data_IF_470379120008
#
_entry.id   IF_470379120008
#
_cell.length_a   1.000
_cell.length_b   1.000
_cell.length_c   1.000
_cell.angle_alpha   90.00
_cell.angle_beta   90.00
_cell.angle_gamma   90.00
#
_symmetry.space_group_name_H-M   'P 1'
#
loop_
_entity.id
_entity.type
_entity.pdbx_description
1 polymer ?
#
# COMPACT_ATOMS: atom_id res chain seq x y z
N UNK A 1 -24.56 -76.90 47.13
CA UNK A 1 -24.23 -76.05 48.08
C UNK A 1 -24.57 -74.24 47.88
N UNK A 2 -25.30 -73.89 48.13
CA UNK A 2 -25.51 -72.31 48.53
C UNK A 2 -24.29 -71.09 48.08
N UNK A 3 -25.21 -70.53 47.01
CA UNK A 3 -25.91 -69.93 47.10
C UNK A 3 -26.45 -68.34 45.97
N UNK A 4 -27.22 -67.79 45.18
CA UNK A 4 -27.97 -67.19 45.86
C UNK A 4 -26.96 -65.74 45.34
N UNK A 5 -27.55 -65.34 43.38
CA UNK A 5 -28.63 -64.70 43.22
C UNK A 5 -29.26 -63.29 43.70
N UNK A 6 -29.33 -61.79 43.35
CA UNK A 6 -30.00 -61.43 43.15
C UNK A 6 -29.56 -60.33 42.47
N UNK A 7 -30.42 -59.42 41.06
CA UNK A 7 -30.54 -58.46 40.65
C UNK A 7 -31.84 -57.46 41.43
N UNK A 8 -31.65 -56.39 40.95
CA UNK A 8 -32.87 -54.84 40.82
C UNK A 8 -33.01 -54.54 42.29
N UNK A 9 -32.59 -53.19 42.40
CA UNK A 9 -33.85 -52.17 42.19
C UNK A 9 -33.00 -50.58 42.53
N UNK A 10 -33.79 -50.14 41.74
CA UNK A 10 -33.44 -48.16 41.79
C UNK A 10 -33.34 -47.87 42.72
N UNK A 11 -32.91 -46.67 43.64
CA UNK A 11 -32.97 -45.65 44.42
C UNK A 11 -32.84 -44.56 43.64
N UNK A 12 -33.98 -43.56 43.16
CA UNK A 12 -33.27 -41.80 42.60
C UNK A 12 -33.14 -41.34 43.63
N UNK A 13 -31.72 -40.60 43.69
CA UNK A 13 -31.40 -39.43 44.44
C UNK A 13 -31.26 -38.32 43.66
N UNK A 14 -32.39 -37.15 44.10
CA UNK A 14 -32.73 -36.12 43.66
C UNK A 14 -31.34 -35.12 44.34
N UNK A 15 -30.64 -34.69 43.56
CA UNK A 15 -29.38 -33.42 44.04
C UNK A 15 -29.77 -32.43 43.53
N UNK A 16 -30.18 -31.54 44.18
CA UNK A 16 -30.08 -29.88 43.78
C UNK A 16 -28.92 -29.70 43.84
N UNK A 17 -28.76 -28.78 42.93
CA UNK A 17 -27.74 -27.73 42.15
C UNK A 17 -28.09 -26.59 42.33
N UNK A 18 -27.33 -25.92 43.50
CA UNK A 18 -27.47 -24.46 43.57
C UNK A 18 -26.72 -23.70 42.65
N UNK A 19 -27.71 -23.05 41.72
CA UNK A 19 -26.85 -22.22 40.74
C UNK A 19 -26.47 -20.83 41.04
N UNK A 20 -25.07 -20.85 41.53
CA UNK A 20 -24.59 -19.54 41.91
C UNK A 20 -24.51 -18.88 40.68
N UNK A 21 -25.29 -17.83 39.98
CA UNK A 21 -25.49 -16.98 38.97
C UNK A 21 -24.04 -15.99 39.43
N UNK A 22 -22.80 -16.56 38.76
CA UNK A 22 -22.43 -15.94 38.38
C UNK A 22 -22.51 -14.67 37.26
N UNK A 23 -23.18 -13.40 37.83
CA UNK A 23 -23.33 -12.33 36.24
C UNK A 23 -21.89 -12.09 36.27
N UNK A 24 -21.41 -12.64 35.09
CA UNK A 24 -20.59 -12.37 34.02
C UNK A 24 -21.52 -11.05 33.22
N UNK A 25 -21.14 -10.01 34.24
CA UNK A 25 -21.09 -8.37 33.39
C UNK A 25 -20.44 -8.07 32.17
N UNK A 26 -21.35 -8.77 30.46
CA UNK A 26 -20.40 -8.86 29.39
C UNK A 26 -19.66 -7.40 29.76
N UNK A 27 -18.38 -7.84 29.39
CA UNK A 27 -17.17 -6.98 28.71
C UNK A 27 -17.77 -6.48 27.68
N UNK A 28 -18.28 -4.57 28.12
CA UNK A 28 -18.57 -4.06 26.80
C UNK A 28 -17.24 -4.35 25.72
N UNK A 29 -16.94 -4.40 24.97
CA UNK A 29 -15.94 -4.65 23.42
C UNK A 29 -15.44 -3.26 23.70
N UNK A 30 -14.21 -3.05 23.59
CA UNK A 30 -13.54 -1.77 23.44
C UNK A 30 -13.75 -1.31 22.02
N UNK A 31 -13.98 0.13 21.44
CA UNK A 31 -13.92 0.02 19.99
C UNK A 31 -12.68 -0.30 19.38
N UNK A 32 -12.85 -1.09 17.89
CA UNK A 32 -11.60 -1.27 17.17
C UNK A 32 -10.20 0.12 16.94
N UNK A 33 -9.42 -0.32 17.21
CA UNK A 33 -8.54 0.52 16.75
C UNK A 33 -8.52 1.31 15.46
N UNK A 34 -8.43 2.49 15.48
CA UNK A 34 -8.75 2.98 14.00
C UNK A 34 -7.37 2.34 13.19
N UNK A 35 -7.31 4.02 12.53
CA UNK A 35 -6.27 4.02 11.11
C UNK A 35 -6.35 5.40 10.48
N UNK A 36 -4.71 6.42 10.37
CA UNK A 36 -4.86 7.48 10.04
C UNK A 36 -5.39 6.85 8.60
N UNK A 37 -6.75 7.35 8.15
CA UNK A 37 -6.87 6.93 6.80
C UNK A 37 -5.80 7.61 5.54
N UNK A 38 -5.70 8.84 5.49
CA UNK A 38 -5.10 9.93 5.12
C UNK A 38 -4.38 11.52 5.13
N UNK A 39 -3.74 12.40 4.86
CA UNK A 39 -3.91 13.47 5.46
C UNK A 39 -4.13 14.40 3.97
N UNK A 40 -4.03 15.60 4.21
CA UNK A 40 -4.19 16.83 3.43
C UNK A 40 -2.97 17.51 2.79
N UNK A 41 -2.41 16.85 1.49
CA UNK A 41 -1.37 16.56 0.72
C UNK A 41 -0.88 18.74 0.70
N UNK A 42 -0.02 18.82 0.25
CA UNK A 42 0.52 20.15 0.06
C UNK A 42 0.18 20.06 -1.46
N UNK A 43 -0.73 21.38 -1.93
CA UNK A 43 -0.78 21.60 -3.63
C UNK A 43 -0.31 23.15 -3.77
N UNK A 44 0.66 22.51 -5.07
CA UNK A 44 1.39 21.96 -5.87
C UNK A 44 1.82 20.60 -4.85
N UNK A 45 1.90 19.16 -4.94
CA UNK A 45 3.03 18.45 -4.55
C UNK A 45 4.88 19.02 -4.93
N UNK A 46 5.60 19.17 -4.60
CA UNK A 46 6.83 18.83 -4.87
C UNK A 46 7.31 17.67 -6.05
N UNK A 47 6.71 17.00 -6.26
CA UNK A 47 7.29 15.54 -7.00
C UNK A 47 6.69 16.52 -7.96
N UNK A 48 5.72 17.84 -8.85
CA UNK A 48 5.02 18.09 -9.70
C UNK A 48 6.04 19.02 -10.55
N UNK A 49 7.29 19.35 -9.75
CA UNK A 49 8.47 20.33 -10.49
C UNK A 49 9.87 19.15 -10.53
N UNK A 50 9.88 18.42 -9.21
CA UNK A 50 11.07 17.40 -9.43
C UNK A 50 11.92 16.91 -10.47
N UNK A 51 13.04 17.81 -11.14
CA UNK A 51 13.30 16.73 -12.26
C UNK A 51 13.53 15.91 -12.56
N UNK A 52 13.71 14.63 -11.18
CA UNK A 52 13.78 13.64 -11.30
C UNK A 52 13.02 12.85 -11.45
N UNK A 53 11.69 13.54 -11.56
CA UNK A 53 10.51 12.98 -12.03
C UNK A 53 10.28 12.10 -13.26
N UNK A 54 10.07 11.28 -13.78
CA UNK A 54 9.46 11.18 -14.63
C UNK A 54 7.98 10.96 -15.38
N UNK A 55 7.51 10.86 -14.39
CA UNK A 55 5.84 10.35 -14.51
C UNK A 55 5.11 10.95 -12.88
N UNK A 56 3.96 11.67 -12.94
CA UNK A 56 3.16 12.37 -11.94
C UNK A 56 1.78 12.38 -12.62
N UNK A 57 1.01 11.35 -11.48
CA UNK A 57 -0.62 11.80 -11.95
C UNK A 57 -1.29 11.60 -10.61
N UNK A 58 -1.88 12.78 -9.97
CA UNK A 58 -2.68 12.36 -8.59
C UNK A 58 -4.16 11.93 -8.84
N UNK A 59 -4.37 11.95 -10.55
CA UNK A 59 -5.76 11.86 -10.40
C UNK A 59 -6.89 12.95 -10.49
N UNK A 60 -6.31 14.19 -10.23
CA UNK A 60 -7.18 15.35 -10.13
C UNK A 60 -7.43 15.79 -11.31
N UNK A 61 -6.74 15.85 -12.85
CA UNK A 61 -6.93 16.65 -13.72
C UNK A 61 -7.00 15.88 -14.54
N UNK A 62 -8.49 15.73 -14.93
CA UNK A 62 -8.98 14.80 -15.99
C UNK A 62 -8.02 15.02 -17.52
N UNK A 63 -7.53 16.02 -17.70
CA UNK A 63 -6.87 16.39 -18.80
C UNK A 63 -5.72 15.31 -18.78
N UNK A 64 -4.79 14.86 -17.69
CA UNK A 64 -3.72 14.05 -17.18
C UNK A 64 -4.42 12.76 -18.23
N UNK A 65 -5.37 12.27 -17.72
CA UNK A 65 -5.82 10.79 -18.57
C UNK A 65 -5.44 10.73 -19.96
N UNK A 66 -5.62 11.82 -20.91
CA UNK A 66 -5.19 11.57 -22.34
C UNK A 66 -3.46 11.70 -22.35
N UNK A 67 -2.79 11.59 -21.10
CA UNK A 67 -1.24 11.55 -21.38
C UNK A 67 -1.06 10.20 -21.12
N UNK A 68 -1.67 9.07 -21.05
CA UNK A 68 -1.39 7.81 -20.81
C UNK A 68 -2.24 6.92 -22.41
N UNK A 69 -1.01 6.28 -23.08
CA UNK A 69 -0.97 5.79 -24.15
C UNK A 69 -2.15 4.44 -23.91
N UNK A 70 -1.79 3.91 -22.74
CA UNK A 70 -2.96 3.06 -22.26
C UNK A 70 -3.76 2.96 -21.11
N UNK A 71 -5.09 3.17 -20.55
CA UNK A 71 -5.81 2.79 -19.76
C UNK A 71 -7.07 2.61 -19.65
N UNK A 72 -7.75 2.31 -18.41
CA UNK A 72 -8.74 1.44 -18.14
C UNK A 72 -9.33 1.68 -16.71
N UNK A 73 -10.40 1.40 -16.47
CA UNK A 73 -11.10 1.41 -15.23
C UNK A 73 -11.35 3.27 -15.31
N UNK A 74 -12.16 3.71 -14.19
CA UNK A 74 -13.01 5.14 -13.93
C UNK A 74 -11.90 5.59 -12.83
N UNK A 75 -11.72 7.21 -12.93
CA UNK A 75 -11.89 7.94 -12.43
C UNK A 75 -12.43 8.78 -11.01
N UNK A 76 -13.02 9.05 -9.97
CA UNK A 76 -14.02 8.73 -9.23
C UNK A 76 -13.02 9.80 -7.77
N UNK A 77 -14.34 10.38 -7.79
CA UNK A 77 -14.29 11.10 -6.22
C UNK A 77 -14.41 10.69 -4.98
N UNK A 78 -15.27 9.48 -5.39
CA UNK A 78 -15.83 9.07 -4.03
C UNK A 78 -14.83 8.39 -2.66
N UNK A 79 -13.89 7.93 -3.10
CA UNK A 79 -12.86 7.16 -2.74
C UNK A 79 -11.56 8.17 -3.27
N UNK A 80 -10.59 9.16 -2.15
CA UNK A 80 -9.68 9.89 -2.44
C UNK A 80 -8.68 10.03 -1.23
N UNK A 81 -7.12 10.21 -1.70
CA UNK A 81 -6.53 10.98 -0.73
C UNK A 81 -6.71 11.88 -0.53
N UNK A 82 -6.18 12.19 0.63
CA UNK A 82 -6.47 13.94 1.47
C UNK A 82 -7.47 14.38 1.47
N UNK A 83 -8.76 13.56 0.97
CA UNK A 83 -9.84 14.07 1.52
C UNK A 83 -10.67 15.56 0.35
N UNK A 84 -9.79 15.38 -0.73
CA UNK A 84 -10.37 16.47 -1.72
C UNK A 84 -9.68 15.50 -3.22
N UNK A 85 -9.78 15.75 -4.32
CA UNK A 85 -9.72 15.11 -5.67
C UNK A 85 -10.30 14.00 -5.95
N UNK A 86 -9.56 12.73 -6.72
CA UNK A 86 -10.55 11.96 -7.46
C UNK A 86 -9.36 10.95 -7.16
N UNK A 87 -9.63 9.63 -7.44
CA UNK A 87 -8.50 8.39 -7.78
C UNK A 87 -9.25 7.33 -8.55
N UNK A 88 -8.08 6.36 -8.97
CA UNK A 88 -7.77 5.54 -10.18
C UNK A 88 -9.05 4.13 -9.45
N UNK A 89 -10.41 4.04 -10.12
CA UNK A 89 -11.01 2.92 -9.63
C UNK A 89 -10.16 1.60 -9.90
N UNK A 90 -9.89 0.77 -9.39
CA UNK A 90 -9.64 -0.40 -10.38
C UNK A 90 -10.94 -1.59 -9.88
N UNK A 91 -11.73 -2.18 -11.08
CA UNK A 91 -12.81 -2.67 -10.22
C UNK A 91 -12.87 -4.38 -10.59
N UNK A 92 -13.21 -4.89 -9.19
CA UNK A 92 -13.15 -6.81 -9.54
C UNK A 92 -15.10 -7.22 -9.49
N UNK A 93 -15.44 -7.08 -10.50
CA UNK A 93 -16.49 -7.67 -10.94
C UNK A 93 -16.37 -9.46 -10.16
N UNK A 94 -17.18 -10.17 -9.59
CA UNK A 94 -17.11 -11.52 -8.96
C UNK A 94 -16.67 -12.40 -10.47
N UNK A 95 -16.08 -13.56 -10.32
CA UNK A 95 -15.86 -13.92 -11.37
C UNK A 95 -14.32 -13.53 -12.13
N UNK A 96 -14.64 -12.25 -12.52
CA UNK A 96 -13.96 -11.64 -13.46
C UNK A 96 -12.47 -11.85 -13.26
N UNK A 97 -11.50 -11.37 -14.16
CA UNK A 97 -9.79 -10.95 -13.67
C UNK A 97 -9.80 -9.21 -13.02
N UNK A 98 -10.19 -8.48 -13.19
CA UNK A 98 -10.49 -7.20 -13.25
C UNK A 98 -10.83 -6.15 -14.42
N UNK A 99 -10.76 -4.94 -14.22
CA UNK A 99 -11.13 -3.58 -14.65
C UNK A 99 -10.48 -2.76 -14.37
N UNK A 100 -9.32 -1.99 -14.86
CA UNK A 100 -8.25 -0.99 -14.49
C UNK A 100 -6.62 -1.11 -15.12
N UNK A 101 -6.74 0.23 -15.64
CA UNK A 101 -4.92 0.11 -15.40
C UNK A 101 -4.19 1.90 -15.37
N UNK A 102 -3.24 1.94 -16.07
CA UNK A 102 -2.57 3.05 -16.47
C UNK A 102 -1.06 2.13 -16.93
N UNK A 103 -1.00 2.60 -17.90
CA UNK A 103 0.16 2.38 -18.61
C UNK A 103 1.05 3.52 -19.39
N UNK A 104 2.03 3.90 -18.24
CA UNK A 104 3.09 4.89 -18.45
C UNK A 104 4.17 4.42 -19.28
N UNK A 105 4.44 5.47 -20.94
CA UNK A 105 5.86 4.45 -21.83
C UNK A 105 7.09 6.07 -21.37
N UNK A 106 8.10 5.21 -21.70
CA UNK A 106 9.10 6.50 -21.04
C UNK A 106 10.36 6.18 -21.80
N UNK A 107 11.39 7.18 -22.04
CA UNK A 107 12.74 6.77 -22.06
C UNK A 107 12.87 6.07 -23.98
N UNK A 108 13.74 5.62 -24.00
CA UNK A 108 14.19 4.78 -25.26
C UNK A 108 13.01 3.18 -25.40
N UNK A 109 11.75 3.70 -24.97
CA UNK A 109 10.55 2.74 -25.30
C UNK A 109 10.25 2.72 -26.86
N UNK A 110 10.13 1.67 -27.07
CA UNK A 110 9.80 1.31 -28.57
C UNK A 110 8.62 1.14 -29.12
N UNK A 111 7.48 1.30 -28.30
CA UNK A 111 6.26 1.32 -28.74
C UNK A 111 5.42 3.26 -28.17
N UNK A 112 4.09 2.81 -29.13
CA UNK A 112 3.58 4.02 -28.48
C UNK A 112 4.33 5.41 -28.65
N UNK A 113 5.05 5.74 -29.21
CA UNK A 113 6.05 6.97 -29.59
C UNK A 113 5.55 8.16 -29.38
N UNK A 114 4.24 8.64 -29.45
CA UNK A 114 3.41 9.76 -29.04
C UNK A 114 3.07 10.28 -27.76
N UNK A 115 3.53 9.28 -27.05
CA UNK A 115 2.94 9.10 -25.74
C UNK A 115 4.23 8.97 -24.59
N UNK A 116 5.21 8.70 -25.14
CA UNK A 116 6.86 8.11 -24.50
C UNK A 116 7.23 9.53 -23.71
N UNK A 117 7.23 9.99 -22.49
CA UNK A 117 7.74 10.63 -22.00
C UNK A 117 9.06 11.13 -21.72
N UNK A 118 9.78 11.72 -21.66
CA UNK A 118 11.64 11.71 -21.72
C UNK A 118 11.99 11.03 -23.16
N UNK A 119 11.28 11.04 -24.38
CA UNK A 119 11.89 9.95 -25.49
C UNK A 119 13.13 9.75 -25.43
N UNK A 120 14.36 11.04 -25.29
CA UNK A 120 15.74 10.93 -26.15
C UNK A 120 16.44 10.41 -24.84
N UNK A 121 16.02 9.56 -23.64
CA UNK A 121 16.81 9.29 -22.40
C UNK A 121 16.44 7.14 -22.57
N UNK A 122 17.88 7.26 -21.49
CA UNK A 122 17.64 5.97 -21.60
C UNK A 122 17.72 5.30 -19.62
N UNK A 123 16.80 4.55 -19.02
CA UNK A 123 17.04 4.80 -17.64
C UNK A 123 17.33 3.25 -17.22
N UNK A 124 18.57 3.05 -16.07
CA UNK A 124 18.67 1.72 -15.50
C UNK A 124 18.14 1.84 -14.10
N UNK A 125 17.62 2.51 -13.59
CA UNK A 125 17.18 2.83 -12.47
C UNK A 125 16.07 3.74 -12.02
N UNK A 126 14.75 2.75 -11.54
CA UNK A 126 13.73 3.59 -11.69
C UNK A 126 12.67 3.05 -10.49
N UNK A 127 12.69 4.47 -9.73
CA UNK A 127 11.05 4.26 -8.31
C UNK A 127 10.16 4.39 -9.20
N UNK A 128 9.01 3.59 -8.65
CA UNK A 128 7.39 4.12 -8.70
C UNK A 128 6.80 4.04 -7.15
N UNK A 129 5.62 5.33 -7.44
CA UNK A 129 5.01 5.17 -5.96
C UNK A 129 4.01 5.07 -6.50
N UNK A 130 2.48 4.04 -5.70
CA UNK A 130 1.32 4.49 -5.58
C UNK A 130 0.83 4.62 -3.96
N UNK A 131 -0.53 4.99 -3.19
CA UNK A 131 -1.00 5.21 -2.88
C UNK A 131 -2.10 3.98 -3.08
N UNK A 132 -2.23 3.00 -2.46
CA UNK A 132 -4.09 2.07 -2.69
C UNK A 132 -4.50 1.81 -1.52
N UNK A 133 -5.79 2.03 -1.76
CA UNK A 133 -6.97 1.66 -0.67
C UNK A 133 -7.78 0.45 -0.93
N UNK A 134 -7.74 -0.82 -0.16
CA UNK A 134 -8.64 -2.06 -0.36
C UNK A 134 -10.07 -1.05 0.69
N UNK A 135 -11.26 -1.90 0.20
CA UNK A 135 -12.30 -1.42 1.42
C UNK A 135 -12.38 -2.40 2.22
N UNK A 136 -12.88 -2.23 3.33
CA UNK A 136 -12.91 -2.68 4.86
C UNK A 136 -12.87 -4.68 4.85
N UNK A 137 -13.42 -4.59 3.85
CA UNK A 137 -14.50 -5.75 3.84
C UNK A 137 -14.15 -6.94 2.46
N UNK A 138 -12.67 -6.44 2.16
CA UNK A 138 -11.69 -6.99 0.96
C UNK A 138 -11.87 -8.39 1.25
N UNK A 139 -12.13 -9.52 0.07
CA UNK A 139 -12.19 -10.64 0.04
C UNK A 139 -11.04 -11.35 -0.83
N UNK A 140 -10.48 -12.68 -0.79
CA UNK A 140 -9.94 -13.34 -1.46
C UNK A 140 -8.32 -12.96 -1.24
N UNK A 141 -7.95 -12.07 -0.41
CA UNK A 141 -6.73 -12.22 -0.33
C UNK A 141 -6.09 -11.73 -1.68
N UNK A 142 -5.12 -11.75 -1.93
CA UNK A 142 -4.59 -10.77 -3.29
C UNK A 142 -4.65 -10.90 -4.45
N UNK A 143 -5.24 -10.04 -5.40
CA UNK A 143 -5.57 -10.43 -6.68
C UNK A 143 -4.29 -10.68 -7.69
N UNK A 144 -3.63 -10.98 -7.57
CA UNK A 144 -2.11 -11.06 -8.25
C UNK A 144 -1.46 -9.81 -8.12
N UNK A 145 -1.56 -9.34 -9.29
CA UNK A 145 -0.80 -7.99 -10.13
C UNK A 145 -1.27 -7.37 -9.05
N UNK A 146 -0.33 -6.01 -9.17
CA UNK A 146 -0.57 -4.59 -8.68
C UNK A 146 0.40 -3.59 -9.82
N UNK A 147 1.49 -3.80 -10.03
CA UNK A 147 2.32 -2.66 -10.59
C UNK A 147 3.57 -3.64 -11.02
N UNK A 148 4.24 -2.78 -12.35
CA UNK A 148 5.29 -3.69 -13.27
C UNK A 148 6.46 -2.29 -13.51
N UNK A 149 7.66 -2.36 -13.39
CA UNK A 149 8.23 -2.00 -14.63
C UNK A 149 8.61 -2.84 -15.69
N UNK A 150 8.79 -2.51 -16.47
CA UNK A 150 9.50 -3.68 -17.59
C UNK A 150 9.96 -2.91 -19.09
N UNK A 151 11.26 -3.45 -19.56
CA UNK A 151 12.21 -3.10 -20.59
C UNK A 151 11.65 -3.64 -21.67
N UNK A 152 10.98 -3.18 -22.69
CA UNK A 152 10.31 -3.43 -23.72
C UNK A 152 11.03 -3.41 -24.78
N UNK A 153 10.89 -4.22 -25.54
CA UNK A 153 12.34 -4.12 -26.81
C UNK A 153 11.30 -4.65 -28.39
N UNK A 154 11.77 -3.96 -29.90
CA UNK A 154 11.42 -4.30 -30.76
C UNK A 154 11.28 -5.99 -31.40
N UNK A 155 10.66 -6.35 -32.14
CA UNK A 155 9.21 -5.62 -33.11
C UNK A 155 8.04 -6.41 -31.23
N UNK A 156 7.12 -5.29 -31.46
CA UNK A 156 5.85 -5.09 -30.24
C UNK A 156 6.41 -5.53 -29.04
N UNK A 157 5.78 -5.95 -28.47
CA UNK A 157 5.85 -6.10 -26.69
C UNK A 157 6.64 -6.78 -25.67
N UNK A 158 7.90 -7.24 -26.56
CA UNK A 158 9.15 -8.51 -26.18
C UNK A 158 9.48 -7.79 -24.92
N UNK A 159 9.83 -8.43 -23.99
CA UNK A 159 10.66 -8.04 -23.07
C UNK A 159 12.03 -8.46 -22.18
N UNK A 160 12.84 -7.74 -22.46
CA UNK A 160 14.14 -7.91 -21.84
C UNK A 160 13.82 -8.15 -20.55
N UNK A 161 13.11 -7.56 -19.94
CA UNK A 161 13.25 -7.85 -18.06
C UNK A 161 12.29 -6.96 -17.78
N UNK A 162 11.60 -7.26 -16.79
CA UNK A 162 10.15 -6.89 -16.09
C UNK A 162 10.31 -7.66 -14.52
N UNK A 163 10.11 -6.42 -13.52
CA UNK A 163 10.01 -6.27 -11.99
C UNK A 163 8.78 -5.97 -11.79
N UNK A 164 8.35 -7.60 -11.35
CA UNK A 164 6.70 -7.43 -10.89
C UNK A 164 6.62 -6.76 -9.49
N UNK A 165 5.52 -6.47 -8.90
CA UNK A 165 5.10 -6.22 -7.61
C UNK A 165 3.71 -6.92 -7.69
N UNK A 166 3.24 -8.19 -7.31
CA UNK A 166 2.43 -8.94 -6.83
C UNK A 166 2.07 -9.68 -6.09
N UNK A 167 0.99 -10.41 -5.97
CA UNK A 167 0.70 -10.64 -4.22
C UNK A 167 1.18 -11.93 -4.50
N UNK A 168 1.53 -12.23 -2.74
CA UNK A 168 1.83 -13.40 -2.38
C UNK A 168 1.22 -13.31 -1.36
N UNK A 169 0.01 -14.40 -1.21
CA UNK A 169 -1.05 -14.47 -0.65
C UNK A 169 -1.87 -13.40 -0.57
N UNK A 170 -1.54 -12.80 1.00
CA UNK A 170 -2.10 -11.11 1.25
C UNK A 170 -1.49 -10.45 1.05
N UNK A 171 0.21 -10.58 1.12
CA UNK A 171 1.08 -9.74 1.10
C UNK A 171 1.08 -9.25 -0.50
N UNK A 172 2.58 -8.49 -0.44
CA UNK A 172 3.35 -8.02 -1.97
C UNK A 172 4.09 -9.21 -1.72
N UNK A 173 4.85 -9.43 -2.86
CA UNK A 173 5.81 -9.61 -3.66
C UNK A 173 6.99 -9.39 -4.77
N UNK A 174 8.23 -8.93 -4.91
CA UNK A 174 9.20 -8.90 -6.02
C UNK A 174 9.30 -10.25 -6.50
N UNK A 175 9.13 -10.13 -7.77
CA UNK A 175 9.23 -11.42 -9.06
C UNK A 175 10.21 -10.90 -9.96
N UNK A 176 11.15 -10.53 -10.17
CA UNK A 176 11.67 -10.18 -10.89
C UNK A 176 12.11 -11.45 -12.01
N UNK A 177 11.99 -11.13 -13.57
CA UNK A 177 12.33 -11.68 -14.58
C UNK A 177 13.08 -11.29 -15.58
N UNK A 178 14.05 -12.24 -16.30
CA UNK A 178 14.81 -11.72 -17.22
C UNK A 178 14.58 -12.99 -18.46
N UNK A 179 14.22 -11.28 -19.66
CA UNK A 179 13.95 -12.39 -21.24
C UNK A 179 15.29 -12.22 -21.58
N UNK A 180 16.68 -12.26 -21.18
CA UNK A 180 17.58 -12.28 -21.61
C UNK A 180 18.64 -13.92 -21.50
N UNK A 181 19.15 -13.84 -22.25
CA UNK A 181 19.93 -15.06 -22.42
C UNK A 181 21.19 -14.72 -23.30
N UNK A 182 22.11 -14.13 -22.53
CA UNK A 182 23.60 -14.06 -22.28
C UNK A 182 23.76 -12.45 -23.08
N UNK A 183 23.93 -12.28 -24.38
CA UNK A 183 23.20 -10.43 -24.69
C UNK A 183 21.97 -10.61 -25.72
N UNK A 184 21.10 -11.74 -25.71
CA UNK A 184 20.16 -11.92 -26.63
C UNK A 184 18.84 -11.65 -26.22
N UNK A 185 17.73 -11.22 -26.20
CA UNK A 185 16.48 -10.83 -25.78
C UNK A 185 15.59 -12.58 -26.60
N UNK A 186 15.23 -13.22 -25.75
CA UNK A 186 15.07 -14.52 -25.85
C UNK A 186 13.29 -14.46 -26.22
N UNK A 187 12.40 -13.85 -25.28
CA UNK A 187 11.48 -13.51 -24.98
C UNK A 187 11.16 -12.94 -26.81
N UNK A 188 9.88 -13.50 -27.14
CA UNK A 188 9.02 -13.85 -28.75
C UNK A 188 7.85 -12.85 -28.54
N UNK A 189 6.72 -12.40 -27.00
CA UNK A 189 5.78 -11.52 -27.12
C UNK A 189 5.85 -11.08 -25.48
N UNK A 190 4.43 -10.34 -25.30
CA UNK A 190 4.37 -9.92 -24.16
C UNK A 190 3.94 -11.10 -22.83
N UNK A 191 4.50 -10.91 -21.52
CA UNK A 191 4.90 -11.69 -20.90
C UNK A 191 4.66 -13.20 -21.28
N UNK A 192 5.92 -13.53 -22.08
CA UNK A 192 6.28 -14.62 -22.82
C UNK A 192 7.29 -15.66 -21.60
N UNK A 193 5.81 -16.20 -20.78
CA UNK A 193 6.79 -16.52 -19.44
C UNK A 193 7.46 -18.10 -19.41
N UNK A 194 7.58 -18.35 -20.53
CA UNK A 194 8.15 -20.00 -20.80
C UNK A 194 9.72 -19.93 -21.52
N UNK A 195 10.13 -18.21 -21.85
CA UNK A 195 11.08 -18.14 -21.80
C UNK A 195 11.75 -16.96 -20.94
N UNK A 196 11.20 -16.71 -20.04
CA UNK A 196 11.82 -15.78 -18.99
C UNK A 196 12.59 -16.73 -17.90
N UNK A 197 13.64 -16.06 -17.16
CA UNK A 197 14.16 -16.97 -16.30
C UNK A 197 14.04 -15.74 -14.95
N UNK A 198 13.19 -16.78 -14.34
CA UNK A 198 12.77 -16.09 -12.55
C UNK A 198 13.94 -15.65 -11.95
N UNK A 199 14.22 -14.75 -11.50
CA UNK A 199 15.41 -14.10 -10.84
C UNK A 199 15.11 -14.74 -9.03
N UNK A 200 13.78 -15.13 -8.71
CA UNK A 200 13.82 -15.36 -7.44
C UNK A 200 12.70 -14.55 -6.31
N UNK A 201 11.31 -15.00 -5.49
CA UNK A 201 10.01 -14.57 -5.60
C UNK A 201 10.35 -13.96 -3.94
N UNK A 202 11.49 -14.82 -3.13
CA UNK A 202 11.49 -14.50 -1.53
C UNK A 202 12.68 -13.97 -1.67
N UNK A 203 12.15 -13.11 -0.23
CA UNK A 203 11.10 -13.12 0.80
C UNK A 203 9.96 -12.70 0.09
N UNK A 204 8.90 -12.94 0.44
CA UNK A 204 7.32 -11.85 0.55
C UNK A 204 7.55 -11.09 1.61
N UNK A 205 6.87 -9.85 1.28
CA UNK A 205 6.64 -8.79 2.52
C UNK A 205 5.61 -9.63 3.60
N UNK A 206 6.28 -9.04 5.09
CA UNK A 206 5.56 -9.25 5.94
C UNK A 206 4.50 -8.62 6.40
N UNK A 207 4.40 -7.60 5.88
CA UNK A 207 3.32 -6.44 5.85
C UNK A 207 1.64 -7.00 4.63
N UNK A 208 0.90 -7.43 5.43
CA UNK A 208 -0.06 -8.22 4.35
C UNK A 208 -1.11 -7.07 3.94
N UNK A 209 -1.06 -6.16 2.80
CA UNK A 209 -1.23 -5.49 1.69
C UNK A 209 -2.91 -5.79 1.54
N UNK A 210 -3.09 -6.93 1.53
CA UNK A 210 -4.65 -7.13 0.93
C UNK A 210 -5.70 -8.10 2.10
N UNK A 211 -4.83 -7.84 3.13
CA UNK A 211 -5.27 -8.43 4.28
C UNK A 211 -5.72 -7.57 5.95
N UNK A 212 -5.37 -7.84 6.66
CA UNK A 212 -5.71 -7.18 8.28
C UNK A 212 -4.80 -5.70 8.64
N UNK A 213 -3.87 -5.85 8.11
CA UNK A 213 -2.83 -5.18 7.73
C UNK A 213 -2.89 -3.51 6.75
N UNK A 214 -3.83 -3.80 5.82
CA UNK A 214 -3.65 -2.65 4.96
C UNK A 214 -5.57 -2.46 4.19
N UNK A 215 -5.81 -3.47 4.50
CA UNK A 215 -7.76 -3.42 4.22
C UNK A 215 -8.28 -2.00 4.98
N UNK A 216 -9.07 -1.09 4.34
CA UNK A 216 -9.82 0.07 4.55
C UNK A 216 -9.06 0.82 4.61
N UNK A 217 -8.01 0.95 4.46
CA UNK A 217 -7.31 2.75 4.58
C UNK A 217 -6.09 2.89 3.47
N UNK A 218 -5.84 3.89 2.88
CA UNK A 218 -4.81 4.17 2.20
C UNK A 218 -3.29 3.67 2.68
N UNK A 219 -2.38 3.08 1.66
CA UNK A 219 -1.67 2.75 2.25
C UNK A 219 -0.59 3.03 0.83
N UNK A 220 0.86 3.63 1.61
CA UNK A 220 1.80 3.89 0.75
C UNK A 220 2.76 2.54 -0.34
N UNK A 221 3.17 2.17 -1.22
CA UNK A 221 3.71 1.61 -2.01
C UNK A 221 4.40 1.85 -2.75
N UNK A 222 6.06 1.93 -2.34
CA UNK A 222 6.91 2.36 -3.62
C UNK A 222 7.64 1.33 -3.84
N UNK A 223 8.31 1.12 -5.27
CA UNK A 223 9.16 0.02 -5.48
C UNK A 223 10.29 0.65 -6.76
N UNK A 224 11.65 -0.32 -6.99
CA UNK A 224 12.56 0.14 -7.47
C UNK A 224 13.12 -1.03 -8.27
N UNK A 225 13.49 -0.39 -9.46
CA UNK A 225 14.31 -1.66 -9.66
C UNK A 225 15.65 -0.79 -10.83
N UNK A 226 16.38 -1.32 -10.33
CA UNK A 226 18.01 -1.01 -11.00
C UNK A 226 18.59 -2.36 -11.62
N UNK A 227 18.67 -1.93 -12.97
CA UNK A 227 19.39 -2.66 -13.80
C UNK A 227 20.85 -3.16 -13.46
N UNK A 228 21.10 -4.11 -13.95
CA UNK A 228 22.87 -4.61 -13.59
C UNK A 228 23.33 -3.95 -14.67
N UNK A 229 25.06 -3.77 -14.44
CA UNK A 229 26.04 -3.14 -15.23
C UNK A 229 25.86 -4.38 -16.06
N UNK A 230 25.83 -3.98 -17.52
CA UNK A 230 26.25 -5.58 -18.55
C UNK A 230 27.09 -6.34 -17.91
N UNK A 231 26.69 -7.70 -18.04
CA UNK A 231 27.69 -9.12 -17.76
C UNK A 231 28.07 -8.82 -16.08
N UNK A 232 27.38 -8.24 -15.34
CA UNK A 232 27.54 -8.50 -14.03
C UNK A 232 25.98 -8.87 -13.37
N UNK A 233 26.27 -9.29 -12.18
CA UNK A 233 25.43 -9.37 -11.80
C UNK A 233 25.02 -8.26 -9.92
N UNK A 234 24.76 -7.22 -10.06
CA UNK A 234 24.60 -5.89 -9.29
C UNK A 234 23.54 -5.18 -9.11
N UNK A 235 22.39 -6.03 -10.10
CA UNK A 235 21.32 -5.23 -10.45
C UNK A 235 20.24 -5.49 -8.78
N UNK A 236 19.48 -4.79 -8.90
CA UNK A 236 18.44 -4.43 -7.44
C UNK A 236 17.25 -4.57 -7.79
N UNK A 237 16.31 -5.28 -7.47
CA UNK A 237 14.81 -5.35 -7.03
C UNK A 237 14.49 -4.79 -5.25
N UNK A 238 13.45 -3.63 -5.16
CA UNK A 238 13.09 -3.03 -3.63
C UNK A 238 12.23 -2.59 -3.59
N UNK A 239 11.19 -3.34 -2.29
CA UNK A 239 9.79 -2.54 -2.06
C UNK A 239 9.93 -2.48 -0.87
N UNK A 240 8.97 -0.74 -0.55
CA UNK A 240 8.70 -0.76 0.49
C UNK A 240 7.27 0.03 0.54
N UNK A 241 6.54 -0.42 1.86
CA UNK A 241 5.27 -0.17 1.93
C UNK A 241 5.50 0.50 3.39
N UNK A 242 4.87 1.80 3.45
CA UNK A 242 4.73 2.94 4.21
C UNK A 242 6.16 3.08 4.90
N UNK A 243 7.35 3.35 3.80
CA UNK A 243 8.52 3.75 3.94
C UNK A 243 9.72 2.21 4.43
N UNK A 244 9.02 1.41 4.79
CA UNK A 244 9.71 0.68 5.24
C UNK A 244 10.10 -0.80 4.34
N UNK A 245 11.37 -1.03 4.21
CA UNK A 245 11.75 -1.84 3.28
C UNK A 245 11.26 -3.18 3.67
N UNK A 246 10.30 -3.98 3.13
CA UNK A 246 9.57 -4.99 3.09
C UNK A 246 10.17 -6.21 2.43
N UNK A 247 10.73 -6.07 0.98
CA UNK A 247 11.18 -6.77 0.62
C UNK A 247 12.27 -6.60 -0.35
N UNK A 248 13.35 -7.28 -0.29
CA UNK A 248 14.64 -6.80 -1.45
C UNK A 248 15.13 -8.32 -2.13
N UNK A 249 15.89 -7.72 -3.08
CA UNK A 249 16.57 -8.91 -4.32
C UNK A 249 17.75 -7.99 -4.52
N UNK A 250 18.82 -8.60 -4.25
CA UNK A 250 20.21 -7.99 -4.86
C UNK A 250 20.84 -9.25 -5.92
N UNK A 251 21.99 -8.67 -6.40
CA UNK A 251 22.83 -9.79 -6.88
C UNK A 251 22.07 -10.13 -8.60
N UNK A 252 20.97 -9.35 -8.74
CA UNK A 252 19.98 -9.68 -9.95
C UNK A 252 20.94 -9.29 -11.25
N UNK A 253 21.02 -10.79 -12.21
CA UNK A 253 21.61 -10.57 -13.34
C UNK A 253 19.94 -9.97 -14.02
N UNK A 254 19.55 -8.93 -14.36
CA UNK A 254 18.30 -8.76 -14.97
C UNK A 254 18.86 -9.11 -16.79
N UNK A 255 20.04 -8.40 -17.40
CA UNK A 255 19.89 -8.52 -18.64
C UNK A 255 21.27 -9.11 -19.49
N UNK A 256 21.89 -9.67 -18.93
CA UNK A 256 23.12 -10.49 -19.22
C UNK A 256 23.73 -9.05 -19.40
N UNK A 257 24.62 -9.53 -20.78
CA UNK A 257 25.09 -8.13 -21.14
C UNK A 257 24.18 -7.30 -22.43
N UNK A 258 23.26 -7.34 -22.31
CA UNK A 258 22.09 -6.25 -23.43
C UNK A 258 22.30 -5.31 -23.02
N UNK A 259 22.57 -4.14 -23.70
CA UNK A 259 22.36 -2.45 -23.33
C UNK A 259 21.66 -1.65 -24.15
N UNK A 260 20.93 -2.60 -25.26
CA UNK A 260 19.98 -1.22 -26.20
C UNK A 260 19.39 -0.72 -25.82
N UNK A 261 18.60 -1.27 -24.80
CA UNK A 261 17.80 -0.62 -24.08
C UNK A 261 17.44 -0.82 -22.21
N UNK A 262 16.96 0.47 -21.37
CA UNK A 262 17.23 0.36 -20.13
C UNK A 262 15.55 0.19 -19.96
N UNK A 263 14.65 0.26 -18.67
CA UNK A 263 13.19 0.16 -18.64
C UNK A 263 12.96 1.22 -18.94
N UNK A 264 11.72 1.17 -19.21
CA UNK A 264 11.24 2.20 -20.31
C UNK A 264 9.73 2.25 -20.24
N UNK A 265 8.98 1.45 -19.12
CA UNK A 265 8.00 1.60 -19.33
C UNK A 265 7.22 1.04 -17.33
N UNK A 266 6.76 1.65 -16.97
CA UNK A 266 5.75 1.27 -15.49
C UNK A 266 4.48 1.27 -15.82
N UNK A 267 3.84 -0.18 -15.69
CA UNK A 267 2.10 -0.65 -15.41
C UNK A 267 1.48 -0.49 -13.88
N UNK A 268 0.20 0.16 -14.16
CA UNK A 268 -0.74 -0.19 -12.51
C UNK A 268 -1.52 -1.42 -13.53
N UNK A 269 -2.05 -2.12 -12.51
CA UNK A 269 -2.53 -3.47 -13.57
C UNK A 269 -4.15 -4.40 -12.79
N UNK A 270 -5.24 -3.90 -12.96
CA UNK A 270 -5.79 -5.05 -12.33
C UNK A 270 -6.06 -6.11 -12.87
N UNK A 271 -5.57 -6.85 -12.23
CA UNK A 271 -5.75 -8.36 -12.86
C UNK A 271 -5.21 -9.49 -11.54
N UNK A 272 -6.69 -10.44 -11.36
CA UNK A 272 -7.02 -10.77 -10.55
C UNK A 272 -7.17 -12.43 -11.33
N UNK A 273 -6.17 -13.60 -10.80
CA UNK A 273 -5.59 -14.73 -11.86
C UNK A 273 -6.84 -15.71 -11.21
N UNK A 274 -7.82 -15.60 -10.39
CA UNK A 274 -8.59 -16.96 -10.19
C UNK A 274 -9.76 -15.89 -10.10
N UNK A 275 -9.74 -14.67 -10.42
CA UNK A 275 -11.13 -13.81 -10.56
C UNK A 275 -11.21 -13.57 -8.88
N UNK A 276 -12.19 -12.37 -8.71
CA UNK A 276 -12.52 -12.50 -7.48
C UNK A 276 -14.10 -12.70 -7.09
N UNK A 277 -13.53 -12.94 -5.27
CA UNK A 277 -14.76 -13.75 -4.79
C UNK A 277 -16.19 -13.20 -4.85
N UNK A 278 -16.41 -11.82 -5.05
CA UNK A 278 -17.38 -11.10 -4.89
C UNK A 278 -16.90 -10.03 -5.70
N UNK A 279 -18.30 -9.11 -5.78
CA UNK A 279 -18.14 -7.56 -6.79
C UNK A 279 -17.54 -6.54 -5.57
N UNK A 280 -15.82 -6.78 -5.71
CA UNK A 280 -15.35 -5.67 -5.21
C UNK A 280 -14.37 -4.25 -5.81
N UNK A 281 -13.94 -3.29 -5.55
CA UNK A 281 -13.18 -2.78 -6.28
C UNK A 281 -11.14 -2.12 -5.26
N UNK A 282 -10.25 -1.86 -6.16
CA UNK A 282 -9.49 -1.31 -4.93
C UNK A 282 -9.23 0.11 -5.34
N UNK A 283 -8.40 1.01 -5.11
CA UNK A 283 -7.68 2.54 -5.85
C UNK A 283 -6.91 2.36 -5.16
N UNK A 284 -6.51 3.46 -6.25
CA UNK A 284 -5.05 4.12 -6.77
C UNK A 284 -4.90 5.17 -6.83
N UNK A 285 -4.00 5.83 -5.85
CA UNK A 285 -4.03 7.70 -6.00
C UNK A 285 -2.45 7.88 -5.98
N UNK A 286 -2.38 9.29 -6.49
CA UNK A 286 -0.12 9.89 -6.73
C UNK A 286 0.34 8.84 -7.10
N UNK A 287 0.17 8.58 -8.45
CA UNK A 287 1.41 8.01 -9.58
C UNK A 287 1.92 8.35 -9.82
N UNK A 288 3.33 8.04 -9.46
CA UNK A 288 4.54 8.80 -9.29
C UNK A 288 6.00 7.75 -9.75
N UNK A 289 6.74 8.30 -10.94
CA UNK A 289 7.76 7.40 -11.82
C UNK A 289 8.58 8.19 -11.61
N UNK A 290 9.83 7.90 -10.83
CA UNK A 290 11.17 8.58 -10.76
C UNK A 290 12.90 8.02 -10.99
N UNK A 291 13.26 8.59 -11.30
CA UNK A 291 15.42 8.32 -11.33
C UNK A 291 15.26 8.17 -9.57
N UNK A 292 14.80 9.28 -8.53
CA UNK A 292 15.13 8.87 -7.26
C UNK A 292 14.58 8.24 -6.65
N UNK A 293 14.59 7.89 -4.95
CA UNK A 293 13.80 7.74 -4.03
C UNK A 293 12.32 8.81 -4.29
N UNK A 294 11.22 8.62 -4.21
CA UNK A 294 10.02 9.09 -3.89
C UNK A 294 9.63 10.01 -2.62
N UNK A 295 9.36 8.51 -1.64
CA UNK A 295 8.92 8.64 -0.49
C UNK A 295 7.43 9.29 -0.23
N UNK A 296 7.07 9.10 0.63
CA UNK A 296 5.65 9.72 0.89
C UNK A 296 5.14 11.18 0.48
N UNK A 297 3.55 11.49 1.03
CA UNK A 297 3.20 12.73 0.37
C UNK A 297 3.65 13.57 1.43
N UNK A 298 3.88 15.03 0.63
CA UNK A 298 4.44 16.35 1.40
C UNK A 298 3.11 16.86 2.06
N UNK A 299 3.08 17.21 3.24
CA UNK A 299 2.23 18.30 3.43
C UNK A 299 2.57 19.47 4.39
N UNK A 300 1.99 20.16 4.61
CA UNK A 300 2.48 21.72 5.52
C UNK A 300 3.19 21.05 7.06
N UNK A 301 3.75 22.24 7.79
CA UNK A 301 4.44 21.52 9.39
C UNK A 301 3.57 21.37 10.10
N UNK A 302 2.40 21.91 9.73
CA UNK A 302 1.00 21.85 10.74
C UNK A 302 0.01 21.09 9.89
N UNK A 303 -0.19 19.60 9.71
CA UNK A 303 -1.01 18.82 8.68
C UNK A 303 -1.87 18.42 9.24
N UNK A 304 -3.49 18.43 8.33
CA UNK A 304 -4.39 18.07 8.55
C UNK A 304 -4.69 16.23 8.15
N UNK A 305 -5.31 15.41 9.52
CA UNK A 305 -4.88 14.07 9.82
C UNK A 305 -6.39 13.85 9.44
N UNK A 306 -6.76 12.98 8.98
CA UNK A 306 -7.88 12.43 8.28
C UNK A 306 -8.54 11.09 8.78
N UNK A 307 -8.50 10.59 10.17
CA UNK A 307 -9.23 8.92 10.05
C UNK A 307 -10.18 8.27 9.37
N UNK A 308 -10.13 7.21 10.05
CA UNK A 308 -10.78 5.96 9.46
C UNK A 308 -12.04 6.49 10.07
N UNK A 309 -13.37 5.85 9.31
CA UNK A 309 -14.93 5.34 10.71
C UNK A 309 -14.37 5.42 11.83
N UNK A 310 -15.46 5.43 12.82
CA UNK A 310 -15.83 5.25 14.06
C UNK A 310 -16.08 3.85 14.11
N UNK A 311 -15.30 2.67 15.07
CA UNK A 311 -15.70 0.89 15.01
C UNK A 311 -16.29 0.81 16.21
N UNK A 312 -16.80 0.20 16.80
CA UNK A 312 -17.06 0.02 18.44
C UNK A 312 -18.34 0.02 18.37
N UNK A 313 -19.04 -0.15 20.02
CA UNK A 313 -20.30 -0.11 20.14
C UNK A 313 -20.68 1.26 20.41
N UNK A 314 -21.72 1.71 20.62
CA UNK A 314 -22.03 3.22 20.52
C UNK A 314 -21.53 4.07 19.78
N UNK A 315 -21.27 4.89 20.02
CA UNK A 315 -21.16 6.58 19.21
C UNK A 315 -19.41 7.38 19.39
N UNK A 316 -18.50 7.30 18.76
CA UNK A 316 -17.56 7.87 19.12
C UNK A 316 -17.67 9.14 20.24
N UNK A 317 -16.81 8.95 21.20
CA UNK A 317 -16.70 10.12 22.10
C UNK A 317 -15.52 11.35 21.76
N UNK A 318 -14.70 10.62 21.28
CA UNK A 318 -13.33 11.45 20.95
C UNK A 318 -12.48 10.65 20.01
N UNK A 319 -11.22 10.99 19.99
CA UNK A 319 -10.09 10.10 19.04
C UNK A 319 -8.50 11.01 19.64
N UNK A 320 -7.59 10.32 19.57
CA UNK A 320 -6.48 10.77 19.88
C UNK A 320 -5.03 10.54 18.90
N UNK A 321 -4.50 11.25 18.27
CA UNK A 321 -2.96 11.12 17.93
C UNK A 321 -1.32 11.02 18.32
N UNK A 322 -0.98 10.32 18.12
CA UNK A 322 0.71 10.78 18.04
C UNK A 322 1.50 11.13 16.93
N UNK A 323 2.15 11.87 16.82
CA UNK A 323 3.40 11.35 15.93
C UNK A 323 4.58 11.78 16.03
N UNK A 324 5.21 10.50 15.84
CA UNK A 324 6.92 10.26 15.50
C UNK A 324 7.49 10.73 14.76
N UNK A 325 8.80 10.96 14.61
CA UNK A 325 9.75 11.41 13.46
C UNK A 325 10.71 10.03 12.78
N UNK A 326 10.55 8.64 13.70
CA UNK A 326 10.96 7.54 13.20
C UNK A 326 9.44 6.53 12.71
N UNK A 327 9.85 5.13 12.57
CA UNK A 327 8.82 4.63 12.05
C UNK A 327 8.83 3.43 13.28
N UNK A 328 9.58 3.42 14.36
CA UNK A 328 9.43 2.49 15.81
C UNK A 328 8.56 3.13 16.39
N UNK A 329 8.03 4.50 16.64
CA UNK A 329 7.71 5.37 18.08
C UNK A 329 8.37 5.83 18.77
N UNK A 330 9.70 5.59 18.67
CA UNK A 330 10.72 5.65 20.12
C UNK A 330 10.79 7.28 20.17
N UNK A 331 10.95 8.46 18.71
CA UNK A 331 10.54 9.68 19.22
C UNK A 331 9.55 10.61 18.81
N UNK A 332 8.67 10.47 19.55
CA UNK A 332 7.36 10.85 19.68
C UNK A 332 7.53 12.73 19.81
N UNK A 333 7.02 13.07 18.83
CA UNK A 333 7.36 14.83 18.67
C UNK A 333 6.00 15.63 18.84
N UNK A 334 4.95 15.00 18.83
CA UNK A 334 3.55 15.83 18.67
C UNK A 334 2.46 14.80 19.75
N UNK A 335 1.68 14.91 20.75
CA UNK A 335 0.88 14.23 21.09
C UNK A 335 -0.73 15.03 21.20
N UNK A 336 -1.50 14.49 20.53
CA UNK A 336 -2.99 15.71 20.54
C UNK A 336 -3.84 15.59 21.89
N UNK A 337 -4.65 16.23 22.29
CA UNK A 337 -6.11 16.42 23.55
C UNK A 337 -6.85 15.87 22.76
N UNK A 338 -7.28 14.72 23.54
CA UNK A 338 -8.53 14.68 22.80
C UNK A 338 -9.73 14.69 22.37
N UNK A 339 -9.56 14.97 20.76
CA UNK A 339 -10.56 15.63 20.34
C UNK A 339 -11.81 14.85 19.87
N UNK A 340 -12.88 16.13 20.23
CA UNK A 340 -14.55 15.50 19.56
C UNK A 340 -14.81 15.68 17.86
N UNK A 341 -13.88 15.98 17.46
CA UNK A 341 -14.05 16.34 15.90
C UNK A 341 -14.32 14.74 15.26
N UNK A 342 -15.43 14.75 14.38
CA UNK A 342 -15.59 13.57 13.39
C UNK A 342 -14.73 12.55 12.71
N UNK A 343 -13.56 13.19 12.05
CA UNK A 343 -12.76 12.21 11.30
C UNK A 343 -11.56 13.42 11.24
N UNK A 344 -11.28 14.69 11.08
CA UNK A 344 -10.02 15.65 10.79
C UNK A 344 -9.60 16.17 12.06
N UNK A 345 -8.33 16.59 12.11
CA UNK A 345 -7.51 17.46 13.57
C UNK A 345 -6.67 18.13 11.89
N UNK A 346 -6.09 18.87 12.52
CA UNK A 346 -5.02 20.10 12.42
C UNK A 346 -4.30 19.91 13.54
N UNK A 347 -3.18 19.36 13.06
CA UNK A 347 -1.57 19.27 13.80
C UNK A 347 -1.45 20.48 14.77
N UNK A 348 -1.41 21.09 15.85
CA UNK A 348 -0.89 22.39 16.33
C UNK A 348 -0.73 22.72 17.89
N UNK A 349 -0.43 23.56 18.15
CA UNK A 349 -0.63 24.25 19.95
C UNK A 349 -1.84 23.92 20.45
N UNK A 350 -3.02 24.46 19.60
CA UNK A 350 -4.24 24.37 19.86
C UNK A 350 -4.89 22.86 20.47
N UNK A 351 -4.80 22.00 19.17
CA UNK A 351 -5.19 20.60 19.15
C UNK A 351 -4.47 19.66 20.21
N UNK A 352 -3.07 19.84 20.79
CA UNK A 352 -2.12 19.12 21.21
C UNK A 352 -0.99 19.50 21.80
N UNK A 353 0.18 19.22 21.58
CA UNK A 353 1.26 19.39 22.67
C UNK A 353 2.31 18.98 21.60
N UNK A 354 3.25 19.96 21.55
CA UNK A 354 4.99 19.05 20.13
C UNK A 354 6.08 18.95 21.74
N UNK A 355 6.44 18.13 21.32
CA UNK A 355 7.59 17.86 22.12
C UNK A 355 9.05 17.70 21.44
N UNK A 356 10.10 18.34 22.74
CA UNK A 356 11.16 17.83 21.95
C UNK A 356 11.56 19.80 21.68
N UNK A 357 12.40 20.00 20.08
CA UNK A 357 12.63 20.74 19.16
C UNK A 357 11.34 21.55 18.60
N UNK A 358 10.70 20.50 18.54
CA UNK A 358 9.24 21.52 17.74
C UNK A 358 8.23 22.04 18.82
N UNK A 359 8.81 21.96 20.35
CA UNK A 359 8.34 22.75 21.61
C UNK A 359 7.94 24.34 21.36
N UNK A 360 9.49 24.62 20.70
CA UNK A 360 9.44 25.93 20.61
C UNK A 360 9.53 26.76 19.12
N UNK A 361 8.49 25.70 18.08
CA UNK A 361 8.51 25.98 16.83
C UNK A 361 7.06 26.31 16.80
N UNK A 362 6.44 25.54 17.52
CA UNK A 362 4.98 25.03 17.57
C UNK A 362 4.48 24.12 16.00
N UNK A 363 5.26 23.89 15.41
CA UNK A 363 5.68 22.96 14.34
C UNK A 363 6.17 22.17 14.07
N UNK A 364 5.98 21.10 12.65
CA UNK A 364 6.80 20.11 12.86
C UNK A 364 7.99 20.66 12.09
N UNK A 365 8.98 19.81 12.54
CA UNK A 365 10.32 20.05 11.38
C UNK A 365 10.31 20.18 9.95
N UNK A 366 11.20 20.67 9.06
CA UNK A 366 10.58 20.53 7.25
C UNK A 366 11.50 19.68 6.82
N UNK A 367 11.34 19.07 5.99
CA UNK A 367 12.15 18.04 5.41
C UNK A 367 12.69 16.67 6.05
N UNK A 368 11.18 15.89 7.38
CA UNK A 368 11.21 14.96 7.90
C UNK A 368 10.12 14.40 7.31
N UNK A 369 10.49 13.01 7.75
CA UNK A 369 9.27 11.71 7.45
C UNK A 369 8.95 12.06 8.88
N UNK A 370 7.53 12.03 9.28
CA UNK A 370 7.16 11.16 10.16
C UNK A 370 5.79 10.19 10.15
N UNK A 371 5.57 9.53 11.54
CA UNK A 371 4.32 8.41 11.41
C UNK A 371 3.40 8.85 12.63
N UNK A 372 2.11 8.62 12.27
CA UNK A 372 1.11 8.48 13.15
C UNK A 372 0.91 7.29 13.83
N UNK A 373 0.04 7.61 15.11
CA UNK A 373 -0.97 7.01 15.58
C UNK A 373 -1.70 7.33 16.22
N UNK A 374 -3.08 6.40 16.20
CA UNK A 374 -4.12 6.64 16.54
C UNK A 374 -4.87 5.55 17.22
N UNK A 375 -5.58 6.23 18.39
CA UNK A 375 -7.11 5.35 19.08
C UNK A 375 -8.15 5.98 18.90
N UNK A 376 -8.82 5.21 19.61
CA UNK A 376 -10.68 6.28 19.54
C UNK A 376 -11.34 5.80 20.91
N UNK A 377 -11.83 6.70 21.25
CA UNK A 377 -13.17 6.69 22.47
C UNK A 377 -14.44 6.27 22.25
N UNK A 378 -15.07 5.43 22.60
CA UNK A 378 -16.48 5.27 22.86
C UNK A 378 -17.41 6.55 24.13
N UNK A 379 -18.50 6.57 23.59
CA UNK A 379 -19.17 7.21 24.41
C UNK A 379 -19.44 6.64 25.76
N UNK A 380 -19.60 5.48 26.25
CA UNK A 380 -19.07 4.75 27.79
C UNK A 380 -17.90 5.31 27.79
N UNK A 381 -16.72 5.44 27.28
CA UNK A 381 -15.51 6.56 27.85
C UNK A 381 -14.68 5.09 27.60
N UNK A 382 -14.73 4.11 26.78
CA UNK A 382 -13.90 3.20 26.55
C UNK A 382 -12.57 3.28 25.60
N UNK A 383 -12.03 3.31 25.51
CA UNK A 383 -10.56 3.69 24.46
C UNK A 383 -10.17 2.28 23.83
N UNK A 384 -9.77 2.79 22.83
CA UNK A 384 -9.56 1.35 22.11
C UNK A 384 -7.87 1.08 21.86
N UNK A 385 -7.35 0.11 21.66
CA UNK A 385 -5.81 0.11 21.59
C UNK A 385 -5.12 1.51 20.16
N UNK A 386 -4.24 1.10 20.80
CA UNK A 386 -3.10 2.38 19.48
C UNK A 386 -2.96 1.32 18.26
N UNK A 387 -3.23 2.27 17.15
CA UNK A 387 -3.32 1.59 16.06
C UNK A 387 -1.20 1.99 15.84
N UNK A 388 -0.96 0.50 15.10
CA UNK A 388 0.34 0.37 14.97
C UNK A 388 0.81 1.94 14.03
N UNK A 389 2.03 2.29 14.18
CA UNK A 389 2.53 3.18 13.64
C UNK A 389 2.54 3.62 11.88
N UNK A 390 1.47 4.27 11.53
CA UNK A 390 1.15 4.78 10.20
C UNK A 390 0.18 5.94 10.24
N UNK A 391 0.07 7.01 9.02
CA UNK A 391 0.81 6.72 8.12
C UNK A 391 1.91 8.10 7.65
N UNK A 392 2.91 7.72 7.11
CA UNK A 392 4.28 8.23 6.66
C UNK A 392 3.75 9.59 6.00
N UNK A 393 4.45 10.83 6.22
CA UNK A 393 4.31 11.83 5.55
C UNK A 393 5.81 12.87 5.65
N UNK A 394 5.84 13.35 4.81
CA UNK A 394 7.33 14.47 4.78
C UNK A 394 6.31 15.46 5.21
N UNK A 395 7.08 16.60 5.92
CA UNK A 395 6.48 18.48 6.10
C UNK A 395 6.96 18.75 5.29
N UNK A 396 7.51 20.22 4.60
CA UNK A 396 7.36 21.07 3.96
C UNK A 396 7.37 22.49 4.36
#
# INVERSE_FOLDING_TARGET
>A
MKGLNRSLRRMSVTCCWLVLGCSIGAAQDAPESPRIDSLVMLDPQPVASDPAVIWHDDFDDDKNQSRYAEQSGDVVDRTRFGGVGKSLLMKYPKGSRGIGGRKVFFGDSPTHRSHVVRGEETFGDVYWRIYVKHPRDWNGGGPAKLSRATSLVPPGWRQAMIAHVWSSGEALTLDPASGVRESRVVTTRYNDFDNLRWLGNKPASRFKLHGDDGAGWWVCVEARAKLNTPGEQDGVNQLWIDGRLEAERRNLDWRGKFSERGINAVFLEAYWNQGSPVDQARWIDNFVVSTKPIGPVVCSKNPVLIKTPYRGPGSQRAWQVEIADDNAGDEIVWQSKPSREQYRLTVGSETGSFVGVSETTHQLGSNRVYYCRVRQQSDTGQWSSWSPWHQPFQTQ
#
